data_IF_443548976667
#
_entry.id   IF_443548976667
#
_cell.length_a   1.000
_cell.length_b   1.000
_cell.length_c   1.000
_cell.angle_alpha   90.00
_cell.angle_beta   90.00
_cell.angle_gamma   90.00
#
_symmetry.space_group_name_H-M   'P 1'
#
loop_
_entity.id
_entity.type
_entity.pdbx_description
1 polymer ?
#
# COMPACT_ATOMS: atom_id res chain seq x y z
N UNK A 1 -9.38 30.77 -12.78
CA UNK A 1 -7.98 30.46 -13.07
C UNK A 1 -8.10 29.13 -13.57
N UNK A 2 -8.75 28.01 -13.25
CA UNK A 2 -8.75 26.54 -13.77
C UNK A 2 -8.67 26.66 -15.62
N UNK A 3 -9.44 27.40 -16.67
CA UNK A 3 -9.86 27.03 -17.97
C UNK A 3 -8.75 27.86 -18.33
N UNK A 4 -7.88 28.87 -18.25
CA UNK A 4 -6.35 29.66 -18.24
C UNK A 4 -5.42 28.36 -18.03
N UNK A 5 -5.28 28.00 -17.49
CA UNK A 5 -4.24 26.90 -17.30
C UNK A 5 -4.27 25.52 -18.23
N UNK A 6 -5.97 24.99 -18.53
CA UNK A 6 -5.89 24.07 -19.17
C UNK A 6 -5.85 24.32 -20.76
N UNK A 7 -5.56 25.53 -20.79
CA UNK A 7 -5.80 25.80 -22.41
C UNK A 7 -3.88 26.23 -22.78
N UNK A 8 -3.28 26.25 -21.79
CA UNK A 8 -1.73 26.28 -21.87
C UNK A 8 -0.77 24.96 -22.23
N UNK A 9 -1.62 23.64 -21.71
CA UNK A 9 -1.23 22.56 -21.31
C UNK A 9 -0.90 21.61 -23.54
N UNK A 10 0.24 21.22 -23.18
CA UNK A 10 0.22 20.65 -24.24
C UNK A 10 -0.56 19.02 -24.34
N UNK A 11 -0.81 18.42 -25.48
CA UNK A 11 -1.90 17.37 -25.53
C UNK A 11 -1.31 16.33 -24.71
N UNK A 12 -0.27 16.50 -24.77
CA UNK A 12 0.60 14.94 -23.21
C UNK A 12 0.57 15.23 -22.25
N UNK A 13 0.35 16.62 -21.99
CA UNK A 13 0.33 16.92 -19.98
C UNK A 13 -1.49 16.27 -20.01
N UNK A 14 -2.24 16.49 -20.61
CA UNK A 14 -3.86 16.71 -20.59
C UNK A 14 -4.12 15.31 -20.35
N UNK A 15 -3.14 14.17 -20.94
CA UNK A 15 -3.35 12.60 -21.33
C UNK A 15 -2.64 12.02 -19.56
N UNK A 16 -1.51 12.67 -19.74
CA UNK A 16 -0.80 12.61 -18.05
C UNK A 16 -1.82 12.89 -16.75
N UNK A 17 -2.45 14.30 -16.82
CA UNK A 17 -3.38 14.42 -16.04
C UNK A 17 -4.76 13.69 -16.11
N UNK A 18 -5.76 13.35 -17.05
CA UNK A 18 -6.09 11.93 -17.36
C UNK A 18 -6.05 10.86 -17.02
N UNK A 19 -4.83 10.19 -17.23
CA UNK A 19 -4.51 8.97 -16.62
C UNK A 19 -4.15 9.18 -14.83
N UNK A 20 -3.54 9.96 -14.60
CA UNK A 20 -3.18 10.41 -13.30
C UNK A 20 -4.58 10.12 -12.38
N UNK A 21 -6.03 10.58 -12.89
CA UNK A 21 -7.28 10.67 -12.37
C UNK A 21 -8.09 9.27 -12.13
N UNK A 22 -7.70 8.69 -13.58
CA UNK A 22 -7.98 7.33 -13.65
C UNK A 22 -6.95 6.00 -12.36
N UNK A 23 -5.88 6.37 -12.40
CA UNK A 23 -4.74 5.45 -11.38
C UNK A 23 -5.01 5.90 -10.27
N UNK A 24 -5.77 6.95 -9.84
CA UNK A 24 -6.12 7.42 -8.76
C UNK A 24 -7.42 6.90 -8.02
N UNK A 25 -8.08 7.04 -8.88
CA UNK A 25 -9.64 6.51 -8.68
C UNK A 25 -8.98 4.97 -8.39
N UNK A 26 -8.41 4.15 -8.73
CA UNK A 26 -8.73 2.86 -8.78
C UNK A 26 -7.57 2.52 -7.88
N UNK A 27 -6.50 3.28 -7.28
CA UNK A 27 -6.14 3.05 -6.22
C UNK A 27 -7.32 3.06 -4.97
N UNK A 28 -7.97 4.01 -5.13
CA UNK A 28 -9.05 4.54 -4.15
C UNK A 28 -10.10 3.10 -3.70
N UNK A 29 -10.63 2.88 -5.06
CA UNK A 29 -11.68 1.80 -4.83
C UNK A 29 -11.17 0.94 -4.30
N UNK A 30 -9.66 0.58 -4.85
CA UNK A 30 -9.37 -1.00 -4.44
C UNK A 30 -8.87 -0.76 -3.03
N UNK A 31 -8.58 -0.01 -2.58
CA UNK A 31 -8.29 0.42 -0.84
C UNK A 31 -9.61 0.07 -0.50
N UNK A 32 -10.64 0.74 -0.72
CA UNK A 32 -12.07 0.38 0.12
C UNK A 32 -12.31 -1.13 0.08
N UNK A 33 -12.06 -1.37 -1.31
CA UNK A 33 -12.37 -2.71 -1.42
C UNK A 33 -11.48 -3.96 -0.64
N UNK A 34 -10.19 -3.45 -0.51
CA UNK A 34 -9.15 -3.99 0.17
C UNK A 34 -9.40 -4.19 2.02
N UNK A 35 -9.94 -2.78 2.45
CA UNK A 35 -10.58 -2.71 3.59
C UNK A 35 -11.80 -3.41 4.07
N UNK A 36 -12.45 -4.13 3.42
CA UNK A 36 -13.74 -5.03 3.58
C UNK A 36 -13.10 -6.15 3.78
N UNK A 37 -12.04 -7.09 2.73
CA UNK A 37 -11.55 -8.43 2.29
C UNK A 37 -10.48 -8.09 3.68
N UNK A 38 -9.74 -7.25 4.82
CA UNK A 38 -9.05 -7.64 5.77
C UNK A 38 -9.24 -6.54 6.60
N UNK A 39 -9.00 -7.14 7.75
CA UNK A 39 -8.86 -5.86 8.85
C UNK A 39 -8.44 -4.68 8.69
N UNK A 40 -8.91 -3.44 9.34
CA UNK A 40 -8.35 -1.87 8.85
C UNK A 40 -7.24 -1.68 9.55
N UNK A 41 -6.34 -2.77 10.71
CA UNK A 41 -5.05 -2.39 11.02
C UNK A 41 -4.21 -3.05 9.82
N UNK A 42 -4.36 -4.04 9.34
CA UNK A 42 -3.75 -5.20 7.74
C UNK A 42 -3.39 -3.77 7.02
N UNK A 43 -4.99 -3.47 6.44
CA UNK A 43 -4.50 -2.80 5.47
C UNK A 43 -3.78 -1.40 5.69
N UNK A 44 -3.86 -0.57 6.75
CA UNK A 44 -2.96 0.53 7.47
C UNK A 44 -1.11 -0.39 6.86
N UNK A 45 -0.72 -1.10 7.51
CA UNK A 45 0.76 -2.03 7.44
C UNK A 45 0.54 -2.41 5.85
N UNK A 46 -0.07 -2.59 5.32
CA UNK A 46 -0.26 -3.01 3.87
C UNK A 46 0.32 -1.47 3.01
N UNK A 47 -0.64 -0.47 3.10
CA UNK A 47 0.00 0.59 2.66
C UNK A 47 1.07 1.21 2.99
N UNK A 48 1.28 1.12 4.42
CA UNK A 48 2.83 1.40 4.62
C UNK A 48 3.97 0.67 4.00
N UNK A 49 4.01 -0.34 3.80
CA UNK A 49 4.67 -1.67 3.08
C UNK A 49 4.94 -1.23 2.11
N UNK A 50 4.04 -0.96 1.03
CA UNK A 50 3.96 -0.12 -0.35
C UNK A 50 4.57 0.82 -0.32
N UNK A 51 4.77 1.64 0.51
CA UNK A 51 6.01 3.35 0.58
C UNK A 51 7.10 2.74 0.68
N UNK A 52 7.71 1.84 1.10
CA UNK A 52 9.16 0.88 1.03
C UNK A 52 9.79 0.72 0.11
N UNK A 53 8.17 -0.24 -0.81
CA UNK A 53 9.16 -0.29 -2.09
C UNK A 53 9.39 1.04 -3.34
N UNK A 54 8.59 1.80 -3.08
CA UNK A 54 9.16 2.98 -3.82
C UNK A 54 10.12 4.07 -3.37
N UNK A 55 10.97 4.27 -1.77
CA UNK A 55 11.67 4.69 -1.72
C UNK A 55 12.86 3.94 -1.79
N UNK A 56 12.63 2.32 -2.32
CA UNK A 56 13.68 1.66 -2.49
C UNK A 56 13.96 1.58 -3.83
N UNK A 57 13.10 1.88 -4.63
CA UNK A 57 13.16 1.99 -6.25
C UNK A 57 13.82 3.55 -6.07
N UNK A 58 13.60 4.17 -5.57
CA UNK A 58 13.98 6.21 -5.49
C UNK A 58 15.58 5.89 -5.02
N UNK A 59 15.84 5.10 -3.95
CA UNK A 59 17.07 5.28 -3.58
C UNK A 59 17.98 4.94 -4.42
N UNK A 60 17.31 3.10 -5.31
CA UNK A 60 18.77 2.63 -5.63
C UNK A 60 18.57 2.93 -7.55
N UNK A 61 17.29 3.32 -7.79
CA UNK A 61 16.96 3.45 -9.03
C UNK A 61 17.32 5.20 -9.66
N UNK A 62 16.87 5.95 -8.57
CA UNK A 62 17.17 7.52 -9.50
C UNK A 62 18.30 8.49 -8.35
N UNK A 63 18.84 7.67 -7.35
CA UNK A 63 20.31 8.25 -6.73
C UNK A 63 20.17 10.08 -7.03
N UNK A 64 19.69 10.51 -6.58
CA UNK A 64 19.43 11.94 -6.61
C UNK A 64 19.23 12.45 -5.25
N UNK A 65 19.04 11.89 -4.40
CA UNK A 65 19.11 12.34 -2.54
C UNK A 65 19.87 10.93 -2.36
N UNK A 66 20.65 11.66 -1.35
CA UNK A 66 21.62 11.67 -0.38
C UNK A 66 20.85 11.43 1.02
N UNK A 67 20.07 9.40 1.11
CA UNK A 67 19.46 9.21 2.59
C UNK A 67 19.92 9.39 3.38
N UNK A 68 19.62 10.20 4.62
CA UNK A 68 20.52 10.55 5.69
C UNK A 68 20.08 9.29 6.90
N UNK A 69 20.86 8.98 7.37
CA UNK A 69 21.37 7.39 8.44
C UNK A 69 19.63 7.02 9.13
N UNK A 70 19.63 8.18 10.07
CA UNK A 70 18.15 8.45 10.09
C UNK A 70 16.84 7.99 9.26
N UNK A 71 16.29 8.25 8.14
CA UNK A 71 15.81 7.89 7.00
C UNK A 71 15.52 6.18 6.62
N UNK A 72 17.39 5.42 6.64
CA UNK A 72 17.80 4.03 6.84
C UNK A 72 17.11 3.76 7.14
N UNK A 73 17.23 3.75 9.39
CA UNK A 73 16.84 3.13 10.25
C UNK A 73 15.76 3.20 10.54
N UNK A 74 14.75 4.47 10.29
CA UNK A 74 13.53 4.56 9.57
C UNK A 74 12.71 3.04 9.07
N UNK A 75 13.57 3.66 7.57
CA UNK A 75 12.83 2.57 6.50
C UNK A 75 13.05 1.15 6.90
N UNK A 76 14.55 0.08 7.37
CA UNK A 76 14.30 -0.59 7.87
C UNK A 76 13.42 -1.40 8.88
N UNK A 77 13.07 -0.55 9.49
CA UNK A 77 12.27 -0.94 11.00
C UNK A 77 10.90 -0.87 10.91
N UNK A 78 10.72 -0.39 9.75
CA UNK A 78 9.31 0.08 9.29
C UNK A 78 9.12 -1.48 8.19
N UNK A 79 9.82 -1.87 7.39
CA UNK A 79 10.01 -3.39 6.68
C UNK A 79 9.87 -4.72 7.69
N UNK A 80 10.60 -4.22 8.96
CA UNK A 80 11.07 -5.48 9.84
C UNK A 80 8.93 -5.27 10.56
N UNK A 81 8.37 -4.63 10.76
CA UNK A 81 7.16 -4.06 10.88
C UNK A 81 6.45 -4.72 10.56
N UNK A 82 6.36 -4.38 8.70
CA UNK A 82 5.40 -5.20 7.77
C UNK A 82 5.40 -6.41 7.89
N UNK A 83 6.90 -6.99 7.55
CA UNK A 83 7.40 -8.68 7.66
C UNK A 83 6.71 -9.13 8.95
N UNK A 84 6.81 -8.53 10.30
CA UNK A 84 6.74 -8.92 11.56
C UNK A 84 4.68 -9.44 11.51
N UNK A 85 3.82 -7.95 11.55
CA UNK A 85 2.63 -8.01 11.44
C UNK A 85 1.77 -9.31 9.96
N UNK A 86 2.70 -8.93 8.88
CA UNK A 86 2.24 -10.12 7.71
C UNK A 86 2.25 -11.49 8.41
N UNK A 87 3.60 -11.72 9.05
CA UNK A 87 3.79 -12.96 9.76
C UNK A 87 2.45 -13.45 11.22
N UNK A 88 2.50 -12.71 11.94
CA UNK A 88 1.07 -12.76 13.07
C UNK A 88 0.26 -12.97 12.53
N UNK A 89 -0.22 -12.28 11.38
CA UNK A 89 -1.94 -12.38 10.77
C UNK A 89 -1.85 -13.27 9.93
N UNK A 90 -0.76 -14.20 9.63
CA UNK A 90 -0.90 -15.53 8.82
C UNK A 90 -0.92 -16.27 10.00
N UNK A 91 -0.34 -16.66 11.19
CA UNK A 91 -0.51 -17.19 12.13
C UNK A 91 -1.90 -17.47 12.84
N UNK A 92 -2.47 -16.29 13.01
CA UNK A 92 -4.09 -16.50 13.18
C UNK A 92 -4.95 -16.51 12.43
N UNK A 93 -4.38 -16.43 11.41
CA UNK A 93 -5.85 -16.97 9.84
C UNK A 93 -5.62 -18.65 9.96
N UNK A 94 -4.52 -18.80 9.81
CA UNK A 94 -3.99 -20.59 10.36
C UNK A 94 -4.83 -21.45 11.29
N UNK A 95 -4.91 -20.87 12.81
CA UNK A 95 -5.70 -20.79 13.89
C UNK A 95 -6.69 -21.23 13.56
N UNK A 96 -7.82 -20.02 12.94
CA UNK A 96 -8.98 -19.87 12.42
C UNK A 96 -9.33 -21.26 11.56
N UNK A 97 -8.55 -21.63 10.70
CA UNK A 97 -9.18 -22.62 9.60
C UNK A 97 -9.10 -23.79 10.45
N UNK A 98 -7.60 -24.04 11.21
CA UNK A 98 -7.72 -25.35 11.96
C UNK A 98 -8.87 -25.64 12.70
N UNK A 99 -9.57 -24.42 13.60
CA UNK A 99 -10.15 -24.73 14.93
C UNK A 99 -11.60 -24.87 14.07
N UNK A 100 -11.76 -24.39 12.85
CA UNK A 100 -13.21 -23.98 11.91
C UNK A 100 -13.05 -25.95 11.29
N UNK A 101 -11.87 -26.79 11.11
CA UNK A 101 -11.80 -27.89 10.05
C UNK A 101 -11.84 -28.70 11.86
N UNK A 102 -11.23 -28.68 13.02
CA UNK A 102 -11.96 -29.60 14.14
C UNK A 102 -12.90 -29.48 15.07
N UNK A 103 -13.64 -28.42 14.73
CA UNK A 103 -15.34 -27.83 14.86
C UNK A 103 -16.30 -28.31 13.65
N UNK A 104 -16.55 -28.71 12.22
CA UNK A 104 -17.25 -29.33 11.60
C UNK A 104 -19.03 -29.08 11.53
N UNK A 105 -19.46 -29.56 13.28
CA UNK A 105 -20.38 -29.63 13.48
C UNK A 105 -21.18 -28.76 14.53
N UNK A 106 -20.30 -27.79 14.90
CA UNK A 106 -20.83 -26.69 16.11
C UNK A 106 -21.58 -25.49 15.26
N UNK A 107 -23.14 -25.89 14.98
CA UNK A 107 -23.35 -24.57 14.21
C UNK A 107 -23.75 -24.09 15.62
N UNK A 108 -23.20 -22.70 16.24
CA UNK A 108 -23.84 -21.45 17.18
C UNK A 108 -24.46 -20.93 15.82
#
# INVERSE_FOLDING_TARGET
QLPAAYANLTGMDKVYIGLSCVIGLSIGFTGIWAQSLISATSFLVMVNANKFVIIGIEAFGMHTKVLTQGQILGACLSIFGGILYGKARQQIEQEEEERKQLLPNVKV
#
